data_IF_228150025460
#
_entry.id   IF_228150025460
#
_cell.length_a   1.000
_cell.length_b   1.000
_cell.length_c   1.000
_cell.angle_alpha   90.00
_cell.angle_beta   90.00
_cell.angle_gamma   90.00
#
_symmetry.space_group_name_H-M   'P 1'
#
loop_
_entity.id
_entity.type
_entity.pdbx_description
1 polymer ?
#
# COMPACT_ATOMS: atom_id res chain seq x y z
N UNK A 1 -4.01 17.90 -11.95
CA UNK A 1 -3.44 18.00 -10.41
C UNK A 1 -2.21 17.96 -10.46
N UNK A 2 -1.27 18.34 -9.35
CA UNK A 2 -0.23 18.37 -9.04
C UNK A 2 -0.09 17.11 -7.98
N UNK A 3 -0.01 15.83 -8.89
CA UNK A 3 -0.04 14.65 -7.71
C UNK A 3 1.50 14.38 -7.31
N UNK A 4 2.29 14.47 -7.78
CA UNK A 4 3.91 14.34 -7.37
C UNK A 4 4.18 15.36 -5.92
N UNK A 5 4.03 16.33 -5.71
CA UNK A 5 3.99 17.13 -4.66
C UNK A 5 3.31 15.93 -3.48
N UNK A 6 1.80 15.80 -3.30
CA UNK A 6 0.71 14.82 -2.38
C UNK A 6 1.97 13.49 -2.45
N UNK A 7 2.63 12.78 -3.81
CA UNK A 7 2.89 11.58 -3.25
C UNK A 7 4.04 11.86 -2.51
N UNK A 8 4.60 12.69 -2.60
CA UNK A 8 5.82 13.27 -1.93
C UNK A 8 5.80 13.58 -0.05
N UNK A 9 4.77 13.99 0.02
CA UNK A 9 3.86 14.43 1.67
C UNK A 9 3.73 13.35 2.06
N UNK A 10 2.95 12.24 1.14
CA UNK A 10 2.88 11.12 1.57
C UNK A 10 4.17 9.74 2.45
N UNK A 11 5.09 9.93 0.82
CA UNK A 11 6.11 9.26 1.33
C UNK A 11 6.64 9.86 2.62
N UNK A 12 7.08 10.72 2.91
CA UNK A 12 7.25 11.45 4.07
C UNK A 12 6.70 11.43 5.37
N UNK A 13 5.78 11.73 5.38
CA UNK A 13 4.83 11.08 6.47
C UNK A 13 4.58 9.89 6.96
N UNK A 14 4.22 8.97 5.50
CA UNK A 14 4.83 7.59 6.01
C UNK A 14 5.83 7.06 6.76
N UNK A 15 7.29 7.35 5.91
CA UNK A 15 8.27 7.09 6.64
C UNK A 15 8.45 7.47 8.17
N UNK A 16 8.51 8.87 8.56
CA UNK A 16 8.08 9.35 9.99
C UNK A 16 7.28 8.51 10.92
N UNK A 17 5.88 8.05 10.43
CA UNK A 17 4.49 7.48 11.15
C UNK A 17 5.44 6.23 11.46
N UNK A 18 6.01 5.50 10.50
CA UNK A 18 6.78 4.31 10.48
C UNK A 18 7.64 3.96 11.42
N UNK A 19 8.69 5.48 11.99
CA UNK A 19 10.02 5.07 12.51
C UNK A 19 9.06 5.12 14.00
N UNK A 20 7.84 6.08 13.97
CA UNK A 20 7.04 6.52 15.04
C UNK A 20 6.74 5.28 15.80
N UNK A 21 5.58 4.70 15.07
CA UNK A 21 5.29 3.41 15.12
C UNK A 21 6.24 2.19 15.81
N UNK A 22 7.11 2.08 14.77
CA UNK A 22 8.37 1.35 15.76
C UNK A 22 8.57 1.33 16.97
N UNK A 23 9.13 2.57 16.97
CA UNK A 23 9.39 3.00 18.45
C UNK A 23 8.72 3.20 19.37
N UNK A 24 7.69 3.07 19.08
CA UNK A 24 6.32 3.65 20.32
C UNK A 24 5.30 2.19 20.66
N UNK A 25 5.87 1.33 19.61
CA UNK A 25 4.73 -0.22 19.82
C UNK A 25 5.24 -0.75 20.62
N UNK A 26 4.70 -1.50 22.02
CA UNK A 26 4.66 -2.58 23.16
C UNK A 26 5.06 -3.73 22.38
N UNK A 27 5.15 -4.51 21.45
CA UNK A 27 4.83 -5.57 20.91
C UNK A 27 6.35 -6.15 20.68
N UNK A 28 6.47 -7.41 20.92
CA UNK A 28 8.39 -7.93 20.95
C UNK A 28 8.35 -7.97 19.04
N UNK A 29 9.29 -8.15 18.95
CA UNK A 29 9.94 -7.76 17.27
C UNK A 29 9.39 -9.20 16.33
N UNK A 30 9.67 -10.81 17.08
CA UNK A 30 9.16 -11.37 16.42
C UNK A 30 7.75 -11.52 15.68
N UNK A 31 6.82 -10.82 16.94
CA UNK A 31 5.68 -10.86 16.33
C UNK A 31 5.29 -9.16 15.66
N UNK A 32 6.01 -8.47 15.56
CA UNK A 32 5.83 -7.25 14.70
C UNK A 32 6.48 -7.72 13.01
N UNK A 33 7.56 -8.72 13.00
CA UNK A 33 7.67 -9.26 11.69
C UNK A 33 6.84 -9.73 11.25
N UNK A 34 6.01 -10.75 12.35
CA UNK A 34 4.79 -11.49 11.67
C UNK A 34 4.13 -10.68 11.04
N UNK A 35 3.52 -9.65 11.73
CA UNK A 35 2.57 -8.69 11.75
C UNK A 35 2.69 -8.02 10.05
N UNK A 36 4.27 -7.58 10.08
CA UNK A 36 4.42 -6.89 8.96
C UNK A 36 4.29 -7.59 7.60
N UNK A 37 4.34 -8.85 7.77
CA UNK A 37 4.58 -9.89 7.12
C UNK A 37 3.07 -10.34 6.03
N UNK A 38 2.11 -10.33 6.83
CA UNK A 38 1.14 -10.62 7.11
C UNK A 38 0.24 -9.10 6.56
N UNK A 39 0.32 -8.37 7.09
CA UNK A 39 -0.27 -7.04 6.79
C UNK A 39 0.25 -6.53 5.31
N UNK A 40 1.37 -6.82 4.77
CA UNK A 40 1.97 -6.82 3.61
C UNK A 40 1.40 -7.67 2.40
N UNK A 41 0.87 -9.09 2.75
CA UNK A 41 0.38 -9.64 1.83
C UNK A 41 -1.19 -9.41 1.72
N UNK A 42 -1.39 -8.84 2.69
CA UNK A 42 -3.01 -9.20 2.71
C UNK A 42 -3.44 -7.45 2.45
N UNK A 43 -2.42 -6.26 2.29
CA UNK A 43 -2.47 -5.77 1.21
C UNK A 43 -2.70 -5.78 -0.38
N UNK A 44 -1.76 -6.56 -0.94
CA UNK A 44 -1.17 -6.85 -2.69
C UNK A 44 -2.99 -7.74 -2.56
N UNK A 45 -3.29 -8.94 -1.25
CA UNK A 45 -4.46 -9.27 -2.43
C UNK A 45 -5.78 -8.26 -1.71
N UNK A 46 -5.64 -7.71 -1.11
CA UNK A 46 -7.32 -6.38 -1.30
C UNK A 46 -7.15 -5.70 -2.23
N UNK A 47 -6.12 -5.39 -3.18
CA UNK A 47 -5.74 -4.53 -4.35
C UNK A 47 -5.63 -5.72 -5.38
N UNK A 48 -5.62 -6.77 -5.63
CA UNK A 48 -5.95 -7.52 -6.83
C UNK A 48 -7.69 -7.79 -6.50
N UNK A 49 -8.08 -8.02 -5.12
CA UNK A 49 -9.64 -8.13 -5.16
C UNK A 49 -10.42 -6.87 -5.71
N UNK A 50 -9.77 -5.72 -5.14
CA UNK A 50 -10.38 -4.35 -5.98
C UNK A 50 -9.97 -4.17 -7.62
N UNK A 51 -9.10 -4.99 -8.30
CA UNK A 51 -8.68 -4.85 -9.28
C UNK A 51 -9.98 -5.55 -10.23
N UNK A 52 -10.53 -6.70 -9.44
CA UNK A 52 -11.11 -7.71 -10.06
C UNK A 52 -12.62 -6.94 -9.74
N UNK A 53 -12.90 -6.52 -8.40
CA UNK A 53 -14.31 -5.83 -8.21
C UNK A 53 -14.30 -4.65 -9.36
N UNK A 54 -13.48 -3.75 -9.76
CA UNK A 54 -13.59 -2.99 -11.00
C UNK A 54 -14.04 -3.67 -12.08
N UNK A 55 -13.04 -4.84 -12.44
CA UNK A 55 -13.51 -5.75 -13.91
C UNK A 55 -14.94 -6.02 -13.73
N UNK A 56 -15.50 -6.47 -12.58
CA UNK A 56 -17.26 -7.17 -12.04
C UNK A 56 -17.82 -5.62 -12.98
N UNK A 57 -17.79 -4.54 -11.38
CA UNK A 57 -18.91 -3.35 -11.80
C UNK A 57 -18.88 -2.90 -13.50
N UNK A 58 -17.64 -3.28 -14.07
CA UNK A 58 -17.98 -2.94 -15.74
C UNK A 58 -18.74 -3.24 -16.49
N UNK A 59 -18.62 -4.56 -15.94
CA UNK A 59 -19.25 -5.49 -16.71
C UNK A 59 -20.96 -5.05 -16.21
N UNK A 60 -21.18 -4.90 -15.05
CA UNK A 60 -22.57 -4.31 -14.75
C UNK A 60 -23.00 -3.36 -14.92
N UNK A 61 -22.46 -2.56 -15.77
CA UNK A 61 -22.33 -1.08 -16.29
C UNK A 61 -23.76 -1.18 -17.56
N UNK A 62 -23.82 -1.91 -17.85
CA UNK A 62 -24.65 -2.69 -19.15
C UNK A 62 -26.13 -2.22 -18.47
N UNK A 63 -26.14 -2.58 -17.51
CA UNK A 63 -27.78 -2.22 -16.77
C UNK A 63 -28.27 -1.05 -16.63
N UNK A 64 -27.57 0.24 -16.52
CA UNK A 64 -27.68 1.35 -15.93
C UNK A 64 -28.20 2.58 -17.24
N UNK A 65 -28.83 2.89 -16.90
CA UNK A 65 -29.05 4.53 -17.73
C UNK A 65 -28.12 5.15 -18.35
N UNK A 66 -28.69 5.72 -19.70
CA UNK A 66 -27.63 6.21 -20.42
C UNK A 66 -26.55 7.50 -19.65
N UNK A 67 -27.45 8.47 -18.87
CA UNK A 67 -26.66 9.51 -18.20
C UNK A 67 -25.68 9.08 -16.63
N UNK A 68 -25.90 7.85 -16.03
CA UNK A 68 -25.60 6.97 -14.98
C UNK A 68 -24.25 6.62 -15.87
N UNK A 69 -24.36 5.82 -16.85
CA UNK A 69 -23.08 4.84 -17.55
C UNK A 69 -21.67 5.83 -17.79
N UNK A 70 -22.05 7.23 -18.34
CA UNK A 70 -20.93 8.16 -18.78
C UNK A 70 -19.72 8.19 -17.38
N UNK A 71 -20.88 8.49 -16.53
CA UNK A 71 -20.54 9.37 -14.78
C UNK A 71 -19.44 7.96 -14.57
N UNK A 72 -20.06 6.58 -14.23
CA UNK A 72 -19.79 5.16 -13.81
C UNK A 72 -18.44 4.89 -14.64
N UNK A 73 -18.52 4.66 -15.80
CA UNK A 73 -17.62 4.48 -16.47
C UNK A 73 -16.37 5.20 -16.55
N UNK A 74 -16.66 6.44 -16.67
CA UNK A 74 -15.23 7.18 -16.11
C UNK A 74 -14.65 7.48 -15.09
N UNK A 75 -15.27 7.06 -14.19
CA UNK A 75 -14.76 7.01 -12.55
C UNK A 75 -14.01 5.56 -12.35
N UNK A 76 -14.60 4.78 -12.96
CA UNK A 76 -13.88 2.99 -13.00
C UNK A 76 -12.54 3.17 -13.86
N UNK A 77 -12.85 4.17 -15.05
CA UNK A 77 -11.13 3.99 -15.68
C UNK A 77 -10.29 5.26 -15.08
N UNK A 78 -10.68 6.02 -14.44
CA UNK A 78 -9.38 6.75 -13.58
C UNK A 78 -9.27 5.52 -12.22
N UNK A 79 -9.99 5.22 -11.50
CA UNK A 79 -9.38 3.94 -10.76
C UNK A 79 -8.52 2.92 -11.06
N UNK A 80 -9.19 2.35 -12.46
CA UNK A 80 -7.84 1.42 -13.05
C UNK A 80 -6.82 1.68 -13.53
N UNK A 81 -6.69 3.22 -14.20
CA UNK A 81 -5.22 4.17 -14.20
C UNK A 81 -4.63 4.18 -12.88
N UNK A 82 -5.42 5.06 -12.02
CA UNK A 82 -4.84 4.52 -10.59
C UNK A 82 -3.84 3.33 -9.75
N UNK A 83 -4.57 2.72 -10.42
CA UNK A 83 -4.35 1.08 -9.48
C UNK A 83 -3.20 0.88 -10.97
N UNK A 84 -2.99 0.54 -11.93
CA UNK A 84 -2.19 0.73 -12.72
C UNK A 84 -1.06 1.67 -12.54
N UNK A 85 -1.19 2.84 -12.62
CA UNK A 85 0.08 3.83 -12.14
C UNK A 85 1.03 3.62 -10.89
N UNK A 86 -0.30 3.19 -10.14
CA UNK A 86 0.38 2.22 -8.50
C UNK A 86 1.19 1.26 -8.85
N UNK A 87 1.09 0.88 -9.86
CA UNK A 87 1.46 -0.90 -9.89
C UNK A 87 3.07 -0.85 -10.60
N UNK A 88 2.81 0.42 -11.93
CA UNK A 88 4.04 0.89 -12.42
C UNK A 88 5.45 1.49 -11.64
N UNK A 89 4.42 2.55 -10.90
CA UNK A 89 5.63 2.85 -10.29
C UNK A 89 5.99 2.16 -8.78
N UNK A 90 5.42 1.20 -8.46
CA UNK A 90 5.71 0.17 -7.30
C UNK A 90 6.47 -1.10 -7.63
N UNK A 91 6.58 -1.59 -8.88
CA UNK A 91 7.39 -2.64 -9.40
C UNK A 91 8.67 -2.03 -9.43
N UNK A 92 9.62 -1.08 -10.05
CA UNK A 92 10.88 -1.00 -10.09
C UNK A 92 11.70 -0.64 -8.35
N UNK A 93 10.31 -0.25 -7.91
CA UNK A 93 10.69 0.11 -6.17
C UNK A 93 10.64 -1.42 -5.39
N UNK A 94 9.96 -2.07 -5.69
CA UNK A 94 9.90 -3.58 -4.77
C UNK A 94 11.43 -4.11 -4.41
N UNK A 95 12.28 -4.26 -5.25
CA UNK A 95 13.50 -4.65 -4.71
C UNK A 95 14.04 -3.51 -3.65
N UNK A 96 13.24 -2.09 -3.83
CA UNK A 96 13.87 -1.34 -2.68
C UNK A 96 13.23 -1.77 -1.34
N UNK A 97 12.05 -1.72 -1.55
CA UNK A 97 10.92 -2.52 -0.53
C UNK A 97 11.60 -3.25 0.34
N UNK A 98 11.58 -4.23 -0.68
CA UNK A 98 12.77 -5.52 0.11
C UNK A 98 13.78 -5.32 0.91
N UNK A 99 14.65 -4.71 0.14
CA UNK A 99 15.94 -3.85 1.08
C UNK A 99 15.58 -3.35 2.33
N UNK A 100 14.50 -2.51 2.11
CA UNK A 100 14.14 -1.14 3.24
C UNK A 100 13.43 -2.15 4.31
N UNK A 101 12.55 -3.07 3.83
CA UNK A 101 11.95 -4.46 5.10
C UNK A 101 13.13 -4.78 5.54
N UNK A 102 14.27 -5.51 4.92
CA UNK A 102 15.17 -6.08 5.61
C UNK A 102 16.21 -4.80 6.90
N UNK A 103 16.15 -4.01 6.26
CA UNK A 103 16.54 -2.80 6.72
C UNK A 103 15.76 -2.55 8.51
N UNK A 104 14.46 -2.29 8.31
CA UNK A 104 13.66 -2.13 8.95
C UNK A 104 13.93 -3.56 10.27
N UNK A 105 13.75 -4.53 9.62
CA UNK A 105 14.02 -5.92 10.14
C UNK A 105 15.50 -5.97 10.81
N UNK A 106 16.52 -5.31 10.40
CA UNK A 106 17.30 -4.80 11.59
C UNK A 106 17.76 -4.41 12.56
N UNK A 107 16.84 -3.26 12.09
CA UNK A 107 16.89 -1.88 13.10
C UNK A 107 15.95 -2.75 14.26
N UNK A 108 15.07 -3.26 14.09
CA UNK A 108 13.96 -4.33 15.12
C UNK A 108 14.92 -5.24 16.43
N UNK A 109 16.12 -6.04 15.62
CA UNK A 109 17.05 -6.57 16.19
C UNK A 109 18.17 -6.03 16.91
N UNK A 110 18.53 -4.95 16.69
CA UNK A 110 19.27 -3.38 17.16
C UNK A 110 18.51 -2.85 18.27
N UNK A 111 17.64 -2.71 18.40
CA UNK A 111 16.68 -2.79 19.60
C UNK A 111 16.54 -3.19 20.25
N UNK A 112 15.77 -4.97 19.85
CA UNK A 112 16.27 -5.79 20.82
C UNK A 112 17.12 -6.23 21.88
N UNK A 113 18.34 -5.87 20.84
CA UNK A 113 19.88 -6.12 21.92
C UNK A 113 19.95 -4.80 22.46
N UNK A 114 19.53 -3.95 22.59
CA UNK A 114 19.93 -2.37 23.37
C UNK A 114 18.44 -2.70 24.50
N UNK A 115 17.22 -3.23 24.33
CA UNK A 115 16.38 -2.98 25.69
C UNK A 115 16.84 -4.69 26.63
N UNK A 116 17.89 -5.18 26.17
CA UNK A 116 17.89 -6.64 26.91
C UNK A 116 19.80 -6.78 27.67
N UNK A 117 19.91 -5.41 27.34
CA UNK A 117 20.86 -5.03 28.35
C UNK A 117 20.99 -3.73 29.04
#
# INVERSE_FOLDING_TARGET
MKAKPFLFGFFIGGVAAGISMLLSTPSPGKELRIELKNCKDEWVHRLTDLKSNLAEIKKATNILSEESKSIIITFMKDIKNLINQWKSEIKPHQHKIKLEMIEIEKAINDLEASLSN
#
